data_IF_351541515529
#
_entry.id   IF_351541515529
#
_cell.length_a   1.000
_cell.length_b   1.000
_cell.length_c   1.000
_cell.angle_alpha   90.00
_cell.angle_beta   90.00
_cell.angle_gamma   90.00
#
_symmetry.space_group_name_H-M   'P 1'
#
loop_
_entity.id
_entity.type
_entity.pdbx_description
1 polymer ?
#
# COMPACT_ATOMS: atom_id res chain seq x y z
N UNK A 1 4.51 11.01 1.56
CA UNK A 1 4.56 9.43 1.05
C UNK A 1 5.22 8.80 -0.12
N UNK A 2 5.27 9.04 -1.58
CA UNK A 2 5.55 8.05 -2.50
C UNK A 2 7.14 7.94 -2.26
N UNK A 3 8.19 9.19 -2.03
CA UNK A 3 9.32 8.99 -2.30
C UNK A 3 9.64 8.08 -0.79
N UNK A 4 9.33 8.36 0.30
CA UNK A 4 9.68 7.15 1.35
C UNK A 4 9.11 5.44 1.10
N UNK A 5 7.80 5.46 0.97
CA UNK A 5 7.72 4.02 0.78
C UNK A 5 8.19 3.51 -0.85
N UNK A 6 8.61 4.21 -1.83
CA UNK A 6 8.81 3.88 -3.11
C UNK A 6 10.30 2.77 -2.48
N UNK A 7 11.22 3.23 -1.56
CA UNK A 7 12.45 2.70 -1.38
C UNK A 7 12.42 1.19 -0.79
N UNK A 8 11.11 0.83 -0.11
CA UNK A 8 10.56 -0.12 1.14
C UNK A 8 10.19 -1.30 -0.10
N UNK A 9 9.17 -0.42 -1.30
CA UNK A 9 8.62 -1.43 -1.65
C UNK A 9 9.39 -1.53 -3.29
N UNK A 10 10.53 -1.28 -3.40
CA UNK A 10 11.87 -1.61 -4.35
C UNK A 10 12.69 -2.87 -3.79
N UNK A 11 12.81 -2.87 -2.28
CA UNK A 11 13.39 -4.22 -1.82
C UNK A 11 12.43 -5.20 -2.25
N UNK A 12 11.65 -5.10 -1.43
CA UNK A 12 10.26 -6.24 -1.98
C UNK A 12 10.23 -6.78 -3.25
N UNK A 13 9.92 -5.93 -4.30
CA UNK A 13 9.88 -6.47 -5.89
C UNK A 13 11.15 -6.92 -5.64
N UNK A 14 12.43 -6.73 -5.30
CA UNK A 14 13.98 -6.75 -5.78
C UNK A 14 13.95 -8.12 -5.19
N UNK A 15 13.72 -8.45 -3.96
CA UNK A 15 13.61 -9.77 -3.49
C UNK A 15 13.48 -10.97 -3.85
N UNK A 16 11.37 -10.72 -4.83
CA UNK A 16 10.49 -11.13 -5.18
C UNK A 16 10.97 -11.77 -6.67
N UNK A 17 12.26 -10.71 -7.05
CA UNK A 17 12.88 -11.27 -8.42
C UNK A 17 14.24 -11.62 -8.12
N UNK A 18 14.48 -12.02 -7.13
CA UNK A 18 15.96 -12.60 -6.62
C UNK A 18 15.52 -14.20 -6.93
N UNK A 19 14.27 -14.89 -6.40
CA UNK A 19 13.51 -15.93 -6.19
C UNK A 19 13.39 -16.41 -7.63
N UNK A 20 13.15 -15.59 -8.65
CA UNK A 20 13.23 -16.17 -9.96
C UNK A 20 13.94 -17.00 -10.69
N UNK A 21 13.68 -18.63 -11.32
CA UNK A 21 14.70 -19.12 -12.00
C UNK A 21 15.35 -18.68 -12.97
N UNK A 22 16.89 -18.19 -13.44
CA UNK A 22 17.05 -17.50 -13.86
C UNK A 22 17.11 -18.69 -15.78
N UNK A 23 16.78 -19.82 -15.45
CA UNK A 23 16.49 -20.52 -17.14
C UNK A 23 15.16 -19.90 -18.04
N UNK A 24 14.32 -19.30 -16.67
CA UNK A 24 13.13 -18.59 -17.66
C UNK A 24 13.29 -17.07 -18.56
N UNK A 25 14.47 -16.47 -18.19
CA UNK A 25 15.28 -15.96 -18.73
C UNK A 25 15.72 -16.38 -20.26
N UNK A 26 16.75 -17.27 -20.13
CA UNK A 26 17.56 -18.12 -21.25
C UNK A 26 16.42 -18.30 -22.08
N UNK A 27 15.85 -18.80 -21.18
CA UNK A 27 14.46 -19.89 -22.48
C UNK A 27 13.93 -18.74 -22.74
N UNK A 28 13.29 -16.95 -22.67
CA UNK A 28 12.82 -16.09 -23.21
C UNK A 28 13.60 -15.49 -24.41
N UNK A 29 14.84 -15.96 -24.13
CA UNK A 29 15.74 -14.78 -25.26
C UNK A 29 16.19 -16.22 -26.36
N UNK A 30 15.81 -17.31 -26.27
CA UNK A 30 15.77 -18.27 -27.18
C UNK A 30 14.49 -18.27 -27.98
N UNK A 31 13.34 -18.05 -27.23
CA UNK A 31 12.31 -17.32 -28.02
C UNK A 31 12.28 -16.22 -29.05
N UNK A 32 12.93 -15.53 -28.28
CA UNK A 32 13.27 -14.20 -29.60
C UNK A 32 12.53 -13.22 -28.40
N UNK A 33 11.96 -13.24 -26.99
CA UNK A 33 11.43 -11.95 -26.68
C UNK A 33 12.57 -11.15 -26.01
N UNK A 34 11.36 -9.76 -27.02
CA UNK A 34 12.24 -8.43 -26.39
C UNK A 34 12.03 -8.42 -24.87
N UNK A 35 12.83 -7.18 -24.11
CA UNK A 35 13.13 -7.04 -22.94
C UNK A 35 12.03 -6.41 -22.15
N UNK A 36 10.98 -5.81 -22.80
CA UNK A 36 9.57 -5.51 -22.30
C UNK A 36 8.93 -6.51 -22.41
N UNK A 37 8.84 -7.45 -23.34
CA UNK A 37 7.53 -8.78 -23.44
C UNK A 37 8.07 -9.65 -22.11
N UNK A 38 9.80 -9.09 -21.89
CA UNK A 38 10.29 -10.06 -20.50
C UNK A 38 9.92 -9.72 -19.56
N UNK A 39 10.03 -7.77 -18.95
CA UNK A 39 9.31 -7.50 -18.16
C UNK A 39 7.80 -7.83 -17.99
N UNK A 40 6.86 -7.54 -18.54
CA UNK A 40 5.49 -7.62 -18.55
C UNK A 40 4.71 -9.01 -18.79
N UNK A 41 5.21 -9.85 -19.22
CA UNK A 41 4.88 -11.03 -19.77
C UNK A 41 5.31 -12.09 -18.24
N UNK A 42 6.66 -12.06 -17.85
CA UNK A 42 7.41 -12.82 -17.23
C UNK A 42 7.61 -12.24 -16.18
N UNK A 43 8.13 -11.01 -16.04
CA UNK A 43 8.88 -10.70 -14.32
C UNK A 43 7.57 -10.26 -13.55
N UNK A 44 6.27 -9.27 -14.33
CA UNK A 44 5.66 -9.26 -13.57
C UNK A 44 4.27 -10.21 -13.00
N UNK A 45 3.99 -11.15 -14.00
CA UNK A 45 3.42 -12.44 -13.57
C UNK A 45 3.78 -13.26 -11.92
N UNK A 46 4.85 -13.32 -12.10
CA UNK A 46 6.12 -14.29 -11.12
C UNK A 46 5.67 -13.61 -9.96
N UNK A 47 6.16 -12.02 -9.95
CA UNK A 47 6.52 -11.42 -8.43
C UNK A 47 4.44 -11.30 -8.27
N UNK A 48 3.63 -11.14 -9.19
CA UNK A 48 2.43 -11.02 -8.80
C UNK A 48 2.14 -10.72 -7.27
N UNK A 49 2.12 -12.22 -6.77
CA UNK A 49 1.86 -12.57 -5.12
C UNK A 49 2.79 -10.90 -4.20
N UNK A 50 3.71 -10.78 -4.92
CA UNK A 50 4.59 -9.79 -3.99
C UNK A 50 3.58 -8.42 -4.56
N UNK A 51 3.52 -7.84 -5.84
CA UNK A 51 2.64 -6.82 -6.16
C UNK A 51 1.63 -6.81 -5.35
N UNK A 52 0.71 -7.90 -4.53
CA UNK A 52 -0.29 -7.61 -4.13
C UNK A 52 -0.24 -7.13 -2.73
N UNK A 53 0.97 -7.97 -2.32
CA UNK A 53 1.30 -7.37 -0.88
C UNK A 53 1.70 -6.01 -0.59
N UNK A 54 2.14 -5.29 -1.70
CA UNK A 54 2.84 -4.14 -1.69
C UNK A 54 1.89 -3.11 -1.77
N UNK A 55 0.93 -3.12 -2.62
CA UNK A 55 -0.24 -2.98 -2.59
C UNK A 55 -1.53 -2.98 -1.44
N UNK A 56 -1.58 -4.11 -1.04
CA UNK A 56 -2.44 -3.74 0.32
C UNK A 56 -1.34 -2.52 1.42
N UNK A 57 0.14 -2.94 1.29
CA UNK A 57 0.70 -1.85 2.62
C UNK A 57 0.23 -0.53 2.04
N UNK A 58 0.45 -0.23 0.50
CA UNK A 58 0.13 0.84 -0.02
C UNK A 58 -1.15 1.45 0.45
N UNK A 59 -2.29 0.71 0.29
CA UNK A 59 -3.62 0.54 0.78
C UNK A 59 -3.60 1.18 2.02
N UNK A 60 -2.89 0.21 3.02
CA UNK A 60 -3.29 0.44 4.70
C UNK A 60 -2.38 1.90 5.05
N UNK A 61 -1.61 2.28 4.65
CA UNK A 61 -0.87 3.39 4.70
C UNK A 61 -1.25 4.64 4.49
N UNK A 62 -1.84 4.58 3.30
CA UNK A 62 -2.78 6.09 2.65
C UNK A 62 -3.65 5.99 3.74
N UNK A 63 -4.61 4.94 3.48
CA UNK A 63 -5.67 5.29 4.56
C UNK A 63 -5.61 5.76 6.31
N UNK A 64 -4.07 5.15 6.60
CA UNK A 64 -3.65 5.48 8.04
C UNK A 64 -2.83 6.79 8.11
N UNK A 65 -3.00 8.03 6.95
CA UNK A 65 -2.14 8.99 6.67
C UNK A 65 -2.43 9.76 8.11
N UNK A 66 -1.33 10.10 8.95
CA UNK A 66 -1.41 10.80 10.13
C UNK A 66 0.26 11.47 10.05
N UNK A 67 1.49 10.70 10.11
CA UNK A 67 2.54 11.53 10.36
C UNK A 67 2.72 12.62 9.54
N UNK A 68 2.95 12.66 8.82
CA UNK A 68 3.02 13.56 8.06
C UNK A 68 1.95 15.08 7.94
N UNK A 69 1.32 14.88 7.86
CA UNK A 69 0.04 15.84 8.55
C UNK A 69 0.86 16.71 9.96
N UNK A 70 0.85 16.11 11.20
CA UNK A 70 1.02 16.03 12.54
C UNK A 70 2.39 16.84 12.56
N UNK A 71 3.33 16.59 11.68
CA UNK A 71 4.74 17.14 11.18
C UNK A 71 4.46 18.64 10.93
N UNK A 72 4.08 18.69 10.13
CA UNK A 72 3.97 19.84 9.08
C UNK A 72 2.83 20.67 9.35
N UNK A 73 1.60 20.20 10.34
CA UNK A 73 0.55 21.09 10.92
C UNK A 73 1.11 22.49 11.70
N UNK A 74 2.30 22.63 12.41
CA UNK A 74 2.39 24.16 12.43
C UNK A 74 3.16 24.84 11.38
N UNK A 75 3.57 24.12 10.15
CA UNK A 75 4.09 25.03 9.71
C UNK A 75 3.59 25.59 8.29
N UNK A 76 1.78 24.65 8.29
CA UNK A 76 1.31 24.56 7.32
C UNK A 76 0.34 25.97 6.96
N UNK A 77 0.49 26.74 7.95
CA UNK A 77 -0.39 28.24 7.85
C UNK A 77 -1.71 28.01 7.95
N UNK A 78 -2.43 26.90 8.84
CA UNK A 78 -3.74 26.72 8.88
C UNK A 78 -4.15 25.74 7.38
N UNK A 79 -3.14 25.44 6.48
CA UNK A 79 -4.09 24.26 5.70
C UNK A 79 -4.46 23.45 5.89
N UNK A 80 -3.57 22.73 6.65
CA UNK A 80 -4.22 21.29 7.39
C UNK A 80 -4.98 21.70 8.68
N UNK A 81 -6.21 21.23 8.35
CA UNK A 81 -6.89 21.68 9.68
C UNK A 81 -7.25 19.90 10.46
N UNK A 82 -8.15 20.68 12.04
CA UNK A 82 -7.86 19.55 12.76
C UNK A 82 -8.79 18.53 12.31
N UNK A 83 -10.03 18.57 11.19
CA UNK A 83 -10.41 17.55 10.70
C UNK A 83 -9.85 17.16 9.38
N UNK A 84 -8.72 17.37 8.86
CA UNK A 84 -8.22 16.98 7.86
C UNK A 84 -7.44 15.33 7.46
N UNK A 85 -7.67 14.34 8.30
CA UNK A 85 -7.92 13.51 8.17
C UNK A 85 -8.66 12.38 9.27
N UNK A 86 -8.90 11.88 9.24
CA UNK A 86 -9.72 11.16 10.27
C UNK A 86 -8.85 10.61 11.64
N UNK A 87 -7.24 10.55 11.11
CA UNK A 87 -6.24 10.17 12.31
C UNK A 87 -6.14 11.41 12.79
N UNK A 88 -6.54 12.75 12.67
CA UNK A 88 -5.80 14.02 13.40
C UNK A 88 -6.69 14.48 14.17
N UNK A 89 -7.99 14.12 13.17
CA UNK A 89 -9.52 14.29 13.99
C UNK A 89 -9.37 13.47 15.19
N UNK A 90 -8.97 12.47 15.75
CA UNK A 90 -8.98 11.27 16.50
C UNK A 90 -8.04 11.77 17.19
N UNK A 91 -6.79 11.96 17.13
CA UNK A 91 -5.84 12.80 17.93
C UNK A 91 -5.91 14.27 18.64
N UNK A 92 -6.80 14.68 17.49
CA UNK A 92 -7.34 16.64 18.05
C UNK A 92 -8.21 15.78 19.28
N UNK A 93 -9.35 15.37 19.36
CA UNK A 93 -10.10 14.72 20.41
C UNK A 93 -9.76 14.39 21.28
N UNK A 94 -8.83 13.70 21.76
CA UNK A 94 -8.30 12.69 22.65
C UNK A 94 -7.49 13.90 23.42
N UNK A 95 -6.25 14.69 22.71
CA UNK A 95 -5.32 15.55 23.37
C UNK A 95 -5.81 17.03 23.32
N UNK A 96 -6.62 16.99 22.44
CA UNK A 96 -6.71 18.92 22.56
C UNK A 96 -8.23 18.75 23.81
N UNK A 97 -9.10 17.94 23.33
CA UNK A 97 -10.77 18.16 23.81
C UNK A 97 -10.64 17.48 24.95
N UNK A 98 -9.18 16.28 25.26
CA UNK A 98 -9.60 15.49 26.34
C UNK A 98 -10.72 14.25 26.38
N UNK A 99 -11.61 14.05 24.90
CA UNK A 99 -12.44 13.43 24.71
C UNK A 99 -12.29 11.76 23.97
N UNK A 100 -11.17 11.29 25.10
CA UNK A 100 -10.74 9.85 24.97
C UNK A 100 -11.91 8.73 24.22
N UNK A 101 -12.96 9.13 24.67
CA UNK A 101 -14.60 7.90 24.76
C UNK A 101 -14.60 7.79 23.25
N UNK A 102 -14.78 9.65 22.45
CA UNK A 102 -15.21 9.70 21.29
C UNK A 102 -14.18 9.34 20.23
N UNK A 103 -12.54 9.81 20.95
CA UNK A 103 -11.26 9.26 19.63
C UNK A 103 -11.72 8.00 19.42
N UNK A 104 -11.56 7.25 20.61
CA UNK A 104 -11.44 5.84 20.65
C UNK A 104 -12.73 5.19 19.31
N UNK A 105 -13.98 5.75 19.58
CA UNK A 105 -14.90 5.12 18.51
C UNK A 105 -14.69 5.36 16.94
N UNK A 106 -13.59 7.08 16.81
CA UNK A 106 -13.49 7.09 15.56
C UNK A 106 -12.55 6.18 15.13
N UNK A 107 -11.03 6.18 15.95
CA UNK A 107 -10.12 4.68 15.41
C UNK A 107 -10.15 3.55 15.31
N UNK A 108 -11.58 2.99 15.96
CA UNK A 108 -12.08 1.78 15.54
C UNK A 108 -13.08 1.87 14.46
N UNK A 109 -13.30 2.72 14.54
CA UNK A 109 -14.30 2.96 13.08
C UNK A 109 -13.80 2.95 12.05
N UNK A 110 -12.14 3.82 11.87
CA UNK A 110 -11.73 3.83 10.62
C UNK A 110 -10.87 2.47 10.65
N UNK A 111 -10.46 2.20 11.66
CA UNK A 111 -9.66 0.28 11.63
C UNK A 111 -10.54 -0.62 11.05
N UNK A 112 -12.26 -0.57 10.90
CA UNK A 112 -13.24 -1.63 10.76
C UNK A 112 -13.20 -1.02 8.72
N UNK A 113 -13.17 0.63 8.54
CA UNK A 113 -13.30 1.19 6.92
C UNK A 113 -11.69 0.38 6.39
N UNK A 114 -10.55 0.34 7.17
CA UNK A 114 -9.55 -0.21 6.54
C UNK A 114 -9.54 -1.36 6.23
N UNK A 115 -10.17 -2.10 6.92
CA UNK A 115 -10.47 -3.60 7.39
C UNK A 115 -11.02 -3.86 6.04
N UNK A 116 -12.25 -3.30 5.53
CA UNK A 116 -12.90 -3.65 4.57
C UNK A 116 -12.52 -3.26 3.30
N UNK A 117 -11.97 -2.27 3.18
CA UNK A 117 -11.31 -2.04 1.84
C UNK A 117 -9.98 -2.81 1.63
N UNK A 118 -9.43 -3.47 2.55
CA UNK A 118 -8.38 -4.86 2.31
C UNK A 118 -8.74 -5.55 1.79
N UNK A 119 -10.03 -6.09 2.93
CA UNK A 119 -10.88 -7.64 2.19
C UNK A 119 -10.84 -7.09 1.16
N UNK A 120 -11.65 -6.74 0.60
CA UNK A 120 -12.52 -6.55 -0.65
C UNK A 120 -11.15 -5.94 -2.15
N UNK A 121 -10.17 -5.48 -1.58
CA UNK A 121 -8.83 -5.53 -2.13
C UNK A 121 -8.47 -7.18 -3.07
N UNK A 122 -8.46 -7.40 -1.61
CA UNK A 122 -8.05 -8.89 -1.54
C UNK A 122 -8.96 -10.03 -2.15
N UNK A 123 -10.61 -9.83 -1.73
CA UNK A 123 -10.68 -11.01 -2.84
C UNK A 123 -11.13 -10.54 -4.04
N UNK A 124 -10.61 -9.45 -4.56
CA UNK A 124 -11.04 -8.70 -6.27
C UNK A 124 -10.02 -9.37 -7.00
N UNK A 125 -8.42 -9.66 -6.17
CA UNK A 125 -6.87 -9.58 -6.76
C UNK A 125 -6.99 -11.08 -6.94
N UNK A 126 -7.79 -11.95 -5.62
CA UNK A 126 -8.06 -13.31 -6.10
C UNK A 126 -8.51 -14.08 -6.92
N UNK A 127 -9.82 -13.47 -7.08
CA UNK A 127 -10.97 -13.84 -8.01
C UNK A 127 -10.04 -13.89 -9.54
N UNK A 128 -8.67 -13.02 -9.97
CA UNK A 128 -8.36 -12.71 -11.56
C UNK A 128 -7.19 -14.24 -11.42
N UNK A 129 -6.82 -14.32 -10.45
CA UNK A 129 -5.74 -15.69 -10.37
C UNK A 129 -6.81 -17.52 -10.95
N UNK A 130 -7.93 -17.65 -10.34
CA UNK A 130 -8.89 -18.22 -10.77
C UNK A 130 -9.36 -18.50 -12.49
N UNK A 131 -9.03 -17.42 -13.24
CA UNK A 131 -9.41 -17.35 -14.86
C UNK A 131 -8.42 -17.15 -15.47
N UNK A 132 -7.23 -17.78 -15.10
CA UNK A 132 -6.14 -18.22 -15.32
C UNK A 132 -5.42 -19.68 -15.08
N UNK A 133 -6.24 -20.62 -15.11
CA UNK A 133 -6.40 -22.11 -15.06
C UNK A 133 -7.39 -22.91 -15.62
#
# INVERSE_FOLDING_TARGET
MTWQWAGYYMIIIYAALQGIDPTLYEAAKIDGASERQVAFRIKIPLVSSALVLILIFALIGTLQFFSEPQILGPVANGSITPDFTPNIYAFNLAFGYAQFNYASAISFSLGIVVFIAVYIFMFATRKKGSNLS
#
